data_IF_438130048804
#
_entry.id   IF_438130048804
#
_cell.length_a   1.000
_cell.length_b   1.000
_cell.length_c   1.000
_cell.angle_alpha   90.00
_cell.angle_beta   90.00
_cell.angle_gamma   90.00
#
_symmetry.space_group_name_H-M   'P 1'
#
loop_
_entity.id
_entity.type
_entity.pdbx_description
1 polymer ?
#
# COMPACT_ATOMS: atom_id res chain seq x y z
N UNK A 1 16.14 -16.17 14.76
CA UNK A 1 14.95 -15.59 15.67
C UNK A 1 14.61 -14.73 14.41
N UNK A 2 13.16 -14.71 14.07
CA UNK A 2 12.42 -13.37 12.80
C UNK A 2 12.91 -12.30 13.47
N UNK A 3 13.44 -11.61 12.43
CA UNK A 3 13.85 -9.98 12.45
C UNK A 3 12.27 -9.40 11.91
N UNK A 4 11.93 -8.29 13.64
CA UNK A 4 10.51 -7.96 13.53
C UNK A 4 11.27 -6.65 13.00
N UNK A 5 10.30 -6.28 12.00
CA UNK A 5 10.95 -4.94 11.30
C UNK A 5 10.07 -4.13 11.50
N UNK A 6 10.57 -3.29 12.19
CA UNK A 6 10.36 -2.48 12.94
C UNK A 6 9.63 -1.21 11.82
N UNK A 7 8.22 -1.59 11.59
CA UNK A 7 7.60 -0.46 10.66
C UNK A 7 7.97 0.93 10.83
N UNK A 8 8.71 1.48 10.07
CA UNK A 8 8.88 3.08 9.72
C UNK A 8 8.31 4.03 10.69
N UNK A 9 8.06 4.52 11.09
CA UNK A 9 6.81 6.05 11.26
C UNK A 9 6.62 6.41 10.38
N UNK A 10 5.22 6.40 9.36
CA UNK A 10 4.42 7.22 8.50
C UNK A 10 4.15 6.35 7.71
N UNK A 11 4.29 4.47 7.18
CA UNK A 11 3.67 3.82 6.37
C UNK A 11 2.62 2.78 7.14
N UNK A 12 1.51 2.85 6.09
CA UNK A 12 0.37 2.31 6.54
C UNK A 12 0.36 0.68 5.44
N UNK A 13 -0.34 0.01 6.21
CA UNK A 13 -0.59 -0.94 5.48
C UNK A 13 -2.14 -1.41 4.90
N UNK A 14 -2.24 -1.36 3.62
CA UNK A 14 -3.17 -1.47 3.01
C UNK A 14 -3.61 -2.62 2.11
N UNK A 15 -4.76 -3.49 2.53
CA UNK A 15 -4.86 -4.35 1.57
C UNK A 15 -5.63 -3.98 0.65
N UNK A 16 -5.34 -4.06 -0.86
CA UNK A 16 -6.80 -3.64 -2.01
C UNK A 16 -7.44 -4.95 -2.66
N UNK A 17 -8.60 -4.96 -3.23
CA UNK A 17 -9.33 -5.84 -3.35
C UNK A 17 -7.99 -6.48 -4.75
N UNK A 18 -8.27 -7.58 -4.84
CA UNK A 18 -7.83 -8.29 -6.52
C UNK A 18 -8.20 -7.95 -7.17
N UNK A 19 -9.64 -7.40 -7.32
CA UNK A 19 -9.89 -7.17 -8.67
C UNK A 19 -9.17 -5.56 -9.27
N UNK A 20 -9.13 -4.67 -8.23
CA UNK A 20 -8.15 -3.73 -8.58
C UNK A 20 -6.66 -2.88 -8.04
N UNK A 21 -6.48 -3.91 -7.81
CA UNK A 21 -4.81 -4.46 -7.04
C UNK A 21 -3.62 -4.15 -8.13
N UNK A 22 -4.22 -4.37 -9.49
CA UNK A 22 -3.26 -3.60 -10.88
C UNK A 22 -3.38 -2.38 -10.76
N UNK A 23 -4.57 -1.96 -11.25
CA UNK A 23 -4.60 -0.55 -10.78
C UNK A 23 -4.28 0.51 -9.47
N UNK A 24 -4.46 -0.14 -8.84
CA UNK A 24 -3.69 0.59 -7.79
C UNK A 24 -2.22 0.44 -7.60
N UNK A 25 -1.47 -0.62 -7.73
CA UNK A 25 -0.28 -0.82 -7.83
C UNK A 25 0.13 0.14 -8.84
N UNK A 26 0.08 0.42 -10.31
CA UNK A 26 0.29 1.53 -11.22
C UNK A 26 -0.09 2.72 -10.68
N UNK A 27 -1.21 3.06 -10.16
CA UNK A 27 -1.37 4.48 -9.80
C UNK A 27 0.14 5.09 -8.96
N UNK A 28 0.12 4.00 -7.27
CA UNK A 28 0.70 4.22 -6.74
C UNK A 28 2.25 4.26 -7.11
N UNK A 29 2.88 3.65 -7.96
CA UNK A 29 4.17 3.30 -8.94
C UNK A 29 4.72 4.57 -9.78
N UNK A 30 3.35 5.36 -10.40
CA UNK A 30 3.05 6.51 -11.20
C UNK A 30 3.24 7.87 -10.38
N UNK A 31 2.94 8.15 -9.08
CA UNK A 31 2.40 8.89 -7.65
C UNK A 31 3.97 8.93 -7.10
N UNK A 32 4.81 7.31 -7.37
CA UNK A 32 5.96 6.77 -6.58
C UNK A 32 7.40 7.58 -7.63
N UNK A 33 7.07 7.90 -8.38
CA UNK A 33 7.82 7.99 -9.81
C UNK A 33 9.17 7.16 -10.02
N UNK A 34 8.52 5.70 -9.92
CA UNK A 34 8.71 4.52 -10.58
C UNK A 34 9.66 4.16 -9.47
N UNK A 35 9.73 4.59 -7.73
CA UNK A 35 10.21 3.69 -7.14
C UNK A 35 9.48 2.57 -6.78
N UNK A 36 9.83 1.19 -6.28
CA UNK A 36 9.72 0.14 -6.27
C UNK A 36 8.26 0.40 -4.84
N UNK A 37 7.41 -0.37 -4.78
CA UNK A 37 6.48 -0.26 -3.51
C UNK A 37 6.63 -1.73 -3.52
N UNK A 38 7.04 -1.54 -1.47
CA UNK A 38 6.84 -3.04 -1.19
C UNK A 38 5.42 -3.75 -1.54
N UNK A 39 4.87 -4.35 -2.27
CA UNK A 39 3.81 -5.35 -2.86
C UNK A 39 4.29 -6.76 -1.77
N UNK A 40 3.13 -6.74 -0.64
CA UNK A 40 3.61 -7.61 0.31
C UNK A 40 2.94 -9.24 -0.24
N UNK A 41 2.78 -10.19 0.47
CA UNK A 41 1.98 -11.40 -0.04
C UNK A 41 0.16 -11.11 -0.01
N UNK A 42 -0.46 -11.48 -0.93
CA UNK A 42 -1.96 -10.98 -0.34
C UNK A 42 -2.70 -9.72 -0.53
N UNK A 43 -1.76 -8.83 -1.90
CA UNK A 43 -2.04 -7.66 -2.09
C UNK A 43 -2.48 -6.33 -1.23
N UNK A 44 -1.31 -6.83 0.16
CA UNK A 44 -0.87 -5.70 0.86
C UNK A 44 0.13 -4.50 0.33
N UNK A 45 -0.15 -3.12 -0.20
CA UNK A 45 0.80 -2.51 0.01
C UNK A 45 1.27 -1.89 1.36
N UNK A 46 2.24 -1.47 1.38
CA UNK A 46 3.03 -0.79 2.66
C UNK A 46 2.98 0.88 1.91
N UNK A 47 2.09 1.46 2.47
CA UNK A 47 2.31 2.66 1.79
C UNK A 47 2.15 4.46 2.48
N UNK A 48 2.82 5.20 2.28
CA UNK A 48 2.61 6.50 2.62
C UNK A 48 1.00 7.38 2.71
N UNK A 49 0.84 8.47 3.24
CA UNK A 49 -0.09 9.04 3.83
C UNK A 49 -0.41 9.74 2.43
N UNK A 50 0.34 10.11 1.68
CA UNK A 50 0.31 10.67 0.09
C UNK A 50 -0.11 9.33 -0.74
N UNK A 51 0.20 8.24 -1.02
CA UNK A 51 -0.09 7.26 -1.37
C UNK A 51 -1.85 6.68 -1.14
N UNK A 52 -2.10 7.01 0.26
CA UNK A 52 -3.35 6.43 0.42
C UNK A 52 -4.52 7.66 0.24
N UNK A 53 -4.24 9.10 0.27
CA UNK A 53 -5.24 10.36 -0.91
C UNK A 53 -5.05 9.34 -2.30
N UNK A 54 -4.13 9.27 -2.98
CA UNK A 54 -4.65 8.76 -4.53
C UNK A 54 -5.66 7.64 -4.21
N UNK A 55 -5.46 6.75 -3.62
CA UNK A 55 -6.66 5.24 -3.60
C UNK A 55 -7.72 6.27 -3.15
N UNK A 56 -7.76 7.11 -2.35
CA UNK A 56 -8.89 7.69 -1.88
C UNK A 56 -9.72 8.54 -3.58
N UNK A 57 -8.61 9.78 -3.67
CA UNK A 57 -8.83 10.33 -5.10
C UNK A 57 -9.47 9.41 -6.29
N UNK A 58 -9.19 7.92 -6.21
CA UNK A 58 -9.59 6.99 -7.20
C UNK A 58 -10.83 6.72 -7.25
N UNK A 59 -11.31 6.44 -5.87
CA UNK A 59 -12.27 5.36 -5.44
C UNK A 59 -11.64 4.00 -5.41
N UNK A 60 -10.75 3.99 -4.87
CA UNK A 60 -10.38 2.74 -4.90
C UNK A 60 -10.74 1.99 -3.68
N UNK A 61 -11.29 0.89 -3.62
CA UNK A 61 -11.54 0.37 -2.11
C UNK A 61 -10.44 -0.15 -1.75
N UNK A 62 -9.87 0.00 -0.19
CA UNK A 62 -8.49 -0.66 0.77
C UNK A 62 -9.22 -0.79 1.83
N UNK A 63 -8.60 -2.37 2.78
CA UNK A 63 -8.71 -2.19 4.17
C UNK A 63 -7.26 -1.86 4.81
N UNK A 64 -7.37 -0.98 5.32
CA UNK A 64 -5.86 -1.48 6.65
C UNK A 64 -6.11 -1.93 7.42
N UNK A 65 -4.95 -2.62 7.12
CA UNK A 65 -4.27 -3.92 7.85
C UNK A 65 -3.61 -3.10 9.38
N UNK A 66 -4.13 -2.60 10.22
CA UNK A 66 -3.47 -2.41 11.58
C UNK A 66 -2.95 -3.64 12.12
N UNK A 67 -1.68 -3.58 11.87
CA UNK A 67 -0.91 -5.18 13.02
C UNK A 67 -1.28 -4.86 14.28
N UNK A 68 -1.81 -5.53 15.10
CA UNK A 68 -1.88 -5.76 16.44
C UNK A 68 -0.73 -6.19 16.86
#
# INVERSE_FOLDING_TARGET
MPQFQQQKKGFSRVRVLSKDATRAYLLMVKKSKGRSLQALPGDIFQVDAETLKVLDENAIPYEVIEQK
#
